data_IF_570524464118
#
_entry.id   IF_570524464118
#
_cell.length_a   1.000
_cell.length_b   1.000
_cell.length_c   1.000
_cell.angle_alpha   90.00
_cell.angle_beta   90.00
_cell.angle_gamma   90.00
#
_symmetry.space_group_name_H-M   'P 1'
#
loop_
_entity.id
_entity.type
_entity.pdbx_description
1 polymer ?
#
# COMPACT_ATOMS: atom_id res chain seq x y z
N UNK A 1 3.52 -12.33 -1.90
CA UNK A 1 4.30 -13.33 -1.26
C UNK A 1 4.66 -14.67 -2.37
N UNK A 2 3.43 -14.78 -3.36
CA UNK A 2 3.94 -15.76 -4.10
C UNK A 2 5.01 -15.99 -4.93
N UNK A 3 5.02 -14.44 -5.34
CA UNK A 3 6.05 -13.72 -6.24
C UNK A 3 7.59 -13.90 -5.58
N UNK A 4 7.79 -13.77 -4.80
CA UNK A 4 9.08 -13.86 -3.72
C UNK A 4 9.27 -15.18 -3.19
N UNK A 5 8.54 -15.86 -3.23
CA UNK A 5 8.44 -17.84 -2.42
C UNK A 5 8.88 -18.12 -3.67
N UNK A 6 8.33 -18.03 -5.42
CA UNK A 6 8.88 -18.59 -6.47
C UNK A 6 10.14 -17.95 -6.70
N UNK A 7 10.95 -16.97 -5.98
CA UNK A 7 12.26 -16.31 -6.66
C UNK A 7 12.07 -14.76 -7.92
N UNK A 8 10.94 -14.88 -7.75
CA UNK A 8 10.35 -14.64 -9.40
C UNK A 8 11.65 -13.21 -9.73
N UNK A 9 11.91 -12.85 -11.22
CA UNK A 9 13.09 -11.93 -11.03
C UNK A 9 12.34 -10.44 -11.37
N UNK A 10 13.33 -9.66 -10.48
CA UNK A 10 12.86 -8.34 -10.71
C UNK A 10 12.54 -7.67 -12.01
N UNK A 11 12.86 -7.69 -13.50
CA UNK A 11 12.54 -8.07 -14.93
C UNK A 11 11.18 -8.16 -14.71
N UNK A 12 10.44 -8.74 -14.21
CA UNK A 12 9.45 -9.68 -14.19
C UNK A 12 8.17 -9.06 -13.74
N UNK A 13 8.32 -8.50 -12.21
CA UNK A 13 7.85 -7.89 -11.54
C UNK A 13 7.59 -5.95 -12.22
N UNK A 14 9.11 -5.38 -12.96
CA UNK A 14 8.28 -4.45 -13.20
C UNK A 14 7.86 -4.38 -14.46
N UNK A 15 7.66 -5.47 -15.65
CA UNK A 15 7.78 -5.61 -16.73
C UNK A 15 5.80 -6.19 -16.26
N UNK A 16 5.26 -6.34 -15.15
CA UNK A 16 4.05 -6.64 -14.79
C UNK A 16 3.49 -5.60 -14.45
N UNK A 17 4.23 -4.84 -13.71
CA UNK A 17 3.55 -3.28 -13.00
C UNK A 17 3.77 -1.80 -13.96
N UNK A 18 4.58 -2.23 -15.56
CA UNK A 18 4.62 -1.21 -16.27
C UNK A 18 3.30 -1.55 -17.37
N UNK A 19 3.17 -2.93 -17.54
CA UNK A 19 1.77 -3.52 -18.43
C UNK A 19 0.78 -2.87 -17.53
N UNK A 20 0.36 -3.37 -16.52
CA UNK A 20 -0.51 -3.08 -15.54
C UNK A 20 -1.03 -1.36 -15.53
N UNK A 21 0.44 -0.52 -15.30
CA UNK A 21 0.31 0.70 -15.37
C UNK A 21 -0.49 1.19 -16.66
N UNK A 22 -0.04 0.83 -17.83
CA UNK A 22 -0.48 1.21 -19.50
C UNK A 22 -1.78 0.50 -19.04
N UNK A 23 -2.64 -0.13 -18.53
CA UNK A 23 -3.88 -1.10 -18.72
C UNK A 23 -4.37 -0.07 -17.91
N UNK A 24 -4.18 0.21 -17.14
CA UNK A 24 -4.65 1.32 -15.47
C UNK A 24 -4.76 2.42 -16.91
N UNK A 25 -4.24 3.25 -16.98
CA UNK A 25 -4.04 4.62 -17.82
C UNK A 25 -4.99 4.55 -19.15
N UNK A 26 -4.60 3.73 -19.70
CA UNK A 26 -5.92 2.87 -20.95
C UNK A 26 -6.97 3.12 -20.46
N UNK A 27 -7.45 2.18 -19.59
CA UNK A 27 -9.17 1.85 -18.94
C UNK A 27 -9.28 3.29 -18.27
N UNK A 28 -8.44 4.44 -17.81
CA UNK A 28 -8.83 5.91 -17.28
C UNK A 28 -9.78 6.34 -18.84
N UNK A 29 -8.92 6.56 -19.83
CA UNK A 29 -9.78 7.34 -21.22
C UNK A 29 -10.71 6.23 -21.95
N UNK A 30 -10.28 5.20 -22.24
CA UNK A 30 -11.96 4.00 -22.75
C UNK A 30 -12.12 3.16 -21.47
N UNK A 31 -13.55 2.94 -21.66
CA UNK A 31 -14.15 2.23 -20.65
C UNK A 31 -14.29 0.28 -20.75
N UNK A 32 -13.00 -0.03 -20.99
CA UNK A 32 -12.70 -1.24 -21.18
C UNK A 32 -13.13 -2.33 -20.28
N UNK A 33 -12.72 -1.65 -19.14
CA UNK A 33 -12.86 -2.53 -17.61
C UNK A 33 -13.99 -1.73 -16.48
N UNK A 34 -15.39 -1.85 -17.19
CA UNK A 34 -16.20 -1.33 -16.75
C UNK A 34 -16.56 -1.64 -14.90
N UNK A 35 -16.13 -3.04 -14.24
CA UNK A 35 -15.78 -3.11 -13.03
C UNK A 35 -15.31 -2.12 -12.06
N UNK A 36 -13.87 -1.38 -12.77
CA UNK A 36 -13.06 -0.98 -12.24
C UNK A 36 -13.53 0.46 -11.77
N UNK A 37 -14.51 0.98 -13.04
CA UNK A 37 -14.74 2.47 -13.40
C UNK A 37 -16.28 2.22 -12.65
N UNK A 38 -16.88 1.42 -11.89
CA UNK A 38 -18.29 1.06 -11.44
C UNK A 38 -18.31 1.99 -10.38
N UNK A 39 -18.11 2.85 -9.53
CA UNK A 39 -18.01 3.87 -8.58
C UNK A 39 -17.79 5.08 -9.07
N UNK A 40 -18.54 5.69 -9.72
CA UNK A 40 -18.52 7.16 -10.38
C UNK A 40 -17.18 8.22 -10.21
N UNK A 41 -16.53 7.93 -10.28
CA UNK A 41 -15.00 8.85 -10.51
C UNK A 41 -14.17 8.19 -11.33
N UNK A 42 -13.57 8.52 -12.14
CA UNK A 42 -12.09 8.08 -12.78
C UNK A 42 -10.94 8.33 -11.85
N UNK A 43 -10.40 7.56 -11.12
CA UNK A 43 -9.09 7.61 -10.13
C UNK A 43 -8.28 7.19 -10.83
N UNK A 44 -7.05 7.84 -10.53
CA UNK A 44 -5.57 7.66 -11.49
C UNK A 44 -4.94 6.31 -10.17
N UNK A 45 -5.48 6.21 -9.33
CA UNK A 45 -5.08 5.41 -7.74
C UNK A 45 -4.62 3.51 -8.52
N UNK A 46 -5.59 2.83 -9.68
CA UNK A 46 -4.84 2.03 -9.60
C UNK A 46 -3.49 2.08 -10.76
N UNK A 47 -3.33 2.54 -11.56
CA UNK A 47 -2.23 3.62 -12.39
C UNK A 47 -1.09 3.75 -11.18
N UNK A 48 -1.23 4.70 -10.33
CA UNK A 48 -0.45 5.11 -9.13
C UNK A 48 0.14 3.79 -8.38
N UNK A 49 -0.45 2.65 -8.17
CA UNK A 49 -0.14 1.34 -7.60
C UNK A 49 0.63 0.56 -8.39
N UNK A 50 0.66 0.67 -9.30
CA UNK A 50 1.03 -0.03 -10.35
C UNK A 50 2.37 0.41 -10.15
N UNK A 51 2.99 1.58 -10.65
CA UNK A 51 4.07 2.83 -10.41
C UNK A 51 4.60 2.29 -9.17
N UNK A 52 3.78 2.31 -8.22
CA UNK A 52 4.73 1.80 -6.38
C UNK A 52 5.17 0.71 -6.61
N UNK A 53 4.44 -0.52 -7.19
CA UNK A 53 5.18 -1.64 -7.62
C UNK A 53 6.21 -1.10 -8.05
N UNK A 54 6.17 -0.96 -9.51
CA UNK A 54 7.68 -0.98 -10.01
C UNK A 54 8.79 -0.61 -9.66
N UNK A 55 8.63 0.50 -8.53
CA UNK A 55 9.44 1.23 -8.22
C UNK A 55 9.81 0.79 -6.84
N UNK A 56 9.32 0.09 -6.20
CA UNK A 56 10.00 -0.99 -4.97
C UNK A 56 10.36 -2.16 -5.76
N UNK A 57 9.77 -2.91 -6.25
CA UNK A 57 10.38 -3.99 -6.99
C UNK A 57 11.66 -3.50 -7.55
N UNK A 58 12.08 -2.37 -8.33
CA UNK A 58 13.19 -1.95 -8.91
C UNK A 58 14.54 -1.43 -7.65
N UNK A 59 14.02 -0.98 -6.50
CA UNK A 59 14.52 -0.46 -5.26
C UNK A 59 15.28 -1.48 -5.06
N UNK A 60 14.29 -2.41 -4.42
CA UNK A 60 13.92 -3.29 -2.97
C UNK A 60 14.08 -4.72 -3.43
N UNK A 61 13.48 -5.12 -4.75
CA UNK A 61 13.51 -6.75 -5.06
C UNK A 61 14.51 -7.48 -5.00
N UNK A 62 15.79 -6.88 -5.18
CA UNK A 62 16.74 -7.86 -5.19
C UNK A 62 17.00 -8.40 -3.33
N UNK A 63 17.52 -7.27 -2.89
CA UNK A 63 17.94 -6.80 -1.59
C UNK A 63 17.23 -6.96 -0.37
N UNK A 64 16.14 -6.69 -0.37
CA UNK A 64 15.55 -6.27 0.26
C UNK A 64 13.50 -6.71 -0.03
N UNK A 65 13.36 -7.85 -0.67
CA UNK A 65 12.12 -8.31 -0.81
C UNK A 65 10.86 -7.91 0.05
N UNK A 66 11.48 -8.32 1.66
CA UNK A 66 10.07 -7.61 2.29
C UNK A 66 9.75 -6.32 2.33
N UNK A 67 11.23 -5.23 1.89
CA UNK A 67 10.84 -4.00 2.33
C UNK A 67 9.71 -4.36 0.78
N UNK A 68 10.22 -4.66 -0.38
CA UNK A 68 8.94 -4.42 -1.29
C UNK A 68 7.14 -5.08 -1.08
N UNK A 69 7.31 -6.08 -0.48
CA UNK A 69 5.86 -7.20 0.20
C UNK A 69 5.10 -6.62 0.79
N UNK A 70 6.26 -5.59 1.93
CA UNK A 70 5.57 -4.64 3.08
C UNK A 70 4.63 -3.07 2.20
N UNK A 71 5.52 -2.49 1.50
CA UNK A 71 4.77 -1.58 0.86
C UNK A 71 3.48 -2.11 0.09
N UNK A 72 3.89 -2.97 -0.82
CA UNK A 72 2.75 -3.46 -1.77
C UNK A 72 1.27 -4.07 -0.81
N UNK A 73 1.93 -4.42 0.57
CA UNK A 73 0.63 -5.45 1.47
C UNK A 73 -0.13 -4.64 2.27
N UNK A 74 0.72 -3.41 2.88
CA UNK A 74 0.16 -2.47 3.80
C UNK A 74 -0.39 -1.58 3.04
N UNK A 75 -0.44 -1.46 1.80
CA UNK A 75 -1.13 -0.03 0.72
C UNK A 75 -2.51 -1.39 0.81
N UNK A 76 -2.66 -2.25 0.09
CA UNK A 76 -3.66 -3.51 -0.17
C UNK A 76 -4.31 -3.64 0.96
N UNK A 77 -3.61 -3.72 1.96
CA UNK A 77 -4.61 -4.79 3.30
C UNK A 77 -5.23 -3.26 4.00
N UNK A 78 -4.13 -2.53 4.05
CA UNK A 78 -4.92 -1.19 5.28
C UNK A 78 -5.83 -0.55 4.65
N UNK A 79 -5.73 0.20 3.33
CA UNK A 79 -5.99 1.28 2.60
C UNK A 79 -7.62 -0.25 2.60
N UNK A 80 -7.69 -1.28 2.03
CA UNK A 80 -9.13 -1.91 1.85
C UNK A 80 -9.71 -2.12 3.55
N UNK A 81 -8.83 -2.38 3.73
CA UNK A 81 -9.95 -2.57 5.22
C UNK A 81 -10.33 -1.30 6.20
N UNK A 82 -9.60 -0.50 5.63
CA UNK A 82 -10.03 1.20 6.40
C UNK A 82 -10.90 1.24 5.59
N UNK A 83 -11.30 0.86 4.38
CA UNK A 83 -12.68 0.95 3.16
C UNK A 83 -13.57 0.67 3.68
N UNK A 84 -13.67 -0.81 3.96
CA UNK A 84 -14.79 -1.60 4.55
C UNK A 84 -14.90 -0.86 5.81
N UNK A 85 -14.12 -0.89 6.64
CA UNK A 85 -14.43 -0.85 8.09
C UNK A 85 -15.10 0.89 8.08
N UNK A 86 -14.30 1.83 7.51
CA UNK A 86 -15.10 3.24 7.23
C UNK A 86 -16.49 2.91 6.96
N UNK A 87 -16.44 2.70 5.68
CA UNK A 87 -18.32 2.07 4.99
C UNK A 87 -19.43 1.77 5.85
N UNK A 88 -18.44 0.94 6.45
CA UNK A 88 -20.21 -0.18 7.50
C UNK A 88 -20.27 -0.18 9.01
N UNK A 89 -18.75 0.80 9.23
CA UNK A 89 -18.57 1.33 11.43
C UNK A 89 -18.47 2.75 11.16
N UNK A 90 -18.28 3.05 10.36
CA UNK A 90 -17.69 4.69 10.68
C UNK A 90 -18.64 5.68 10.98
N UNK A 91 -18.75 5.80 12.43
CA UNK A 91 -19.67 6.88 13.00
C UNK A 91 -18.82 7.61 13.38
N UNK A 92 -17.76 8.03 13.43
CA UNK A 92 -16.78 9.33 14.30
C UNK A 92 -16.28 9.67 12.70
N UNK A 93 -16.91 10.84 12.02
CA UNK A 93 -16.29 11.17 10.62
C UNK A 93 -15.84 12.29 11.20
N UNK A 94 -14.60 12.91 10.40
CA UNK A 94 -13.40 14.00 10.42
C UNK A 94 -13.61 14.47 8.82
N UNK A 95 -13.01 15.44 8.84
CA UNK A 95 -13.01 16.16 7.53
C UNK A 95 -11.15 16.91 7.20
N UNK A 96 -10.32 16.44 5.82
CA UNK A 96 -9.26 16.54 5.70
C UNK A 96 -9.13 16.78 4.64
N UNK A 97 -8.67 18.10 4.03
CA UNK A 97 -8.47 18.77 2.84
C UNK A 97 -10.04 18.43 1.89
N UNK A 98 -10.96 18.94 2.59
CA UNK A 98 -12.30 18.26 1.58
C UNK A 98 -13.42 16.79 1.27
N UNK A 99 -12.25 16.09 2.40
CA UNK A 99 -12.61 14.47 1.98
C UNK A 99 -13.09 14.27 3.45
N UNK A 100 -14.02 13.49 3.22
CA UNK A 100 -14.85 12.82 4.94
C UNK A 100 -14.03 11.85 4.71
N UNK A 101 -13.73 11.27 6.17
CA UNK A 101 -12.86 10.36 6.76
C UNK A 101 -13.61 10.12 7.79
N UNK A 102 -13.01 8.36 8.06
CA UNK A 102 -13.59 7.70 9.59
C UNK A 102 -12.71 7.55 10.60
N UNK A 103 -12.84 7.89 11.54
CA UNK A 103 -11.92 7.71 12.93
C UNK A 103 -11.84 5.79 12.90
N UNK A 104 -12.99 5.45 13.04
CA UNK A 104 -12.94 3.99 12.26
C UNK A 104 -12.29 2.91 11.56
N UNK A 105 -12.00 3.64 10.42
CA UNK A 105 -10.91 3.44 9.13
C UNK A 105 -9.88 3.65 9.65
N UNK A 106 -9.46 5.16 9.87
CA UNK A 106 -7.98 4.84 10.08
C UNK A 106 -7.50 4.36 11.39
N UNK A 107 -8.33 3.55 11.94
CA UNK A 107 -7.84 2.77 13.19
C UNK A 107 -7.99 1.73 12.58
N UNK A 108 -9.00 1.19 11.65
CA UNK A 108 -8.19 -0.24 10.75
C UNK A 108 -7.07 -0.34 9.83
N UNK A 109 -6.91 0.86 9.26
CA UNK A 109 -5.42 1.31 8.86
C UNK A 109 -4.27 0.96 9.42
N UNK A 110 -4.13 1.59 10.50
CA UNK A 110 -3.28 1.97 11.84
C UNK A 110 -3.18 0.10 11.84
N UNK A 111 -3.62 -0.62 12.46
CA UNK A 111 -4.06 -1.75 12.92
C UNK A 111 -3.58 -2.87 11.94
N UNK A 112 -4.44 -2.55 10.33
CA UNK A 112 -3.69 -3.74 9.57
C UNK A 112 -2.74 -3.35 9.33
N UNK A 113 -2.55 -2.74 8.66
CA UNK A 113 -0.86 -2.12 8.22
C UNK A 113 0.10 -2.56 9.51
N UNK A 114 -0.27 -2.23 10.83
CA UNK A 114 0.99 -3.09 11.73
C UNK A 114 1.03 -4.13 11.97
N UNK A 115 -0.37 -5.31 11.80
CA UNK A 115 -0.28 -7.17 11.69
C UNK A 115 0.73 -7.01 10.59
N UNK A 116 -0.06 -6.76 9.30
CA UNK A 116 0.79 -6.89 7.96
C UNK A 116 2.19 -6.64 7.89
N UNK A 117 3.02 -5.34 8.51
CA UNK A 117 4.02 -5.33 8.50
C UNK A 117 4.97 -5.91 9.87
N UNK A 118 4.37 -6.47 10.72
CA UNK A 118 4.88 -6.98 11.69
C UNK A 118 4.83 -8.71 11.68
N UNK A 119 4.22 -9.08 10.47
CA UNK A 119 3.93 -10.04 10.09
C UNK A 119 5.04 -10.47 8.85
N UNK A 120 5.28 -9.66 8.27
CA UNK A 120 6.25 -9.92 6.86
C UNK A 120 7.58 -9.54 7.32
N UNK A 121 7.70 -8.55 8.56
CA UNK A 121 9.24 -8.40 8.84
C UNK A 121 9.92 -9.73 9.84
N UNK A 122 8.77 -9.49 10.90
CA UNK A 122 8.87 -11.24 11.81
C UNK A 122 9.36 -12.30 11.03
N UNK A 123 8.79 -12.38 10.33
CA UNK A 123 8.79 -14.07 9.49
C UNK A 123 9.51 -13.95 8.59
N UNK A 124 10.23 -12.54 8.49
CA UNK A 124 12.11 -12.78 7.49
C UNK A 124 13.01 -12.88 8.19
N UNK A 125 12.68 -12.09 9.56
CA UNK A 125 14.22 -11.80 10.31
C UNK A 125 14.02 -12.26 11.83
N UNK A 126 12.92 -12.97 12.44
CA UNK A 126 13.03 -12.68 13.75
C UNK A 126 11.92 -12.02 14.26
N UNK A 127 11.17 -12.16 15.29
CA UNK A 127 10.16 -11.40 16.30
C UNK A 127 11.17 -10.96 17.11
N UNK A 128 11.31 -9.50 17.27
CA UNK A 128 11.86 -9.19 18.58
C UNK A 128 11.18 -7.75 18.56
N UNK A 129 11.10 -6.64 19.98
CA UNK A 129 10.40 -5.32 20.57
C UNK A 129 10.73 -4.33 19.61
N UNK A 130 11.82 -4.41 18.94
CA UNK A 130 12.02 -3.16 17.85
C UNK A 130 11.47 -3.55 16.46
N UNK A 131 11.18 -4.76 16.05
CA UNK A 131 10.47 -5.12 14.79
C UNK A 131 8.82 -4.50 15.22
N UNK A 132 8.59 -5.09 16.80
CA UNK A 132 7.13 -4.60 16.81
C UNK A 132 7.30 -2.88 16.63
N UNK A 133 7.98 -2.26 17.25
CA UNK A 133 8.19 -0.65 17.58
C UNK A 133 8.15 -0.19 16.34
N UNK A 134 9.10 -0.49 15.17
CA UNK A 134 9.42 0.19 13.76
C UNK A 134 7.71 -0.37 13.20
N UNK A 135 7.49 -1.07 13.05
CA UNK A 135 6.38 -1.73 12.59
C UNK A 135 4.62 -0.95 12.88
N UNK A 136 5.17 -0.66 13.78
CA UNK A 136 3.99 0.44 14.63
C UNK A 136 4.11 1.90 14.00
N UNK A 137 5.64 2.48 13.92
CA UNK A 137 6.52 3.66 13.14
C UNK A 137 5.55 3.55 11.43
N UNK A 138 6.08 2.62 11.10
CA UNK A 138 5.65 2.57 9.53
C UNK A 138 3.99 2.79 9.43
N UNK A 139 3.44 1.84 10.22
CA UNK A 139 1.69 1.74 9.85
C UNK A 139 1.20 3.39 10.73
N UNK A 140 1.83 4.13 11.34
CA UNK A 140 1.20 5.27 11.31
C UNK A 140 1.93 6.09 10.53
N UNK A 141 2.89 6.40 9.89
CA UNK A 141 3.23 6.78 8.83
C UNK A 141 2.03 6.43 7.32
N UNK A 142 2.04 5.22 7.01
CA UNK A 142 1.23 4.34 6.63
C UNK A 142 -0.29 5.36 6.70
N UNK A 143 -1.02 5.55 7.80
CA UNK A 143 -2.19 5.66 7.76
C UNK A 143 -2.11 7.56 7.51
N UNK A 144 -1.15 7.54 8.15
CA UNK A 144 -1.08 9.79 7.57
C UNK A 144 -0.79 9.89 6.12
N UNK A 145 -0.17 9.18 5.65
CA UNK A 145 -0.19 9.70 4.20
C UNK A 145 -1.64 9.27 3.93
N UNK A 146 -1.97 7.94 4.17
CA UNK A 146 -3.49 7.74 3.66
C UNK A 146 -4.88 8.87 3.80
N UNK A 147 -4.27 9.71 4.88
CA UNK A 147 -5.29 10.37 5.42
C UNK A 147 -5.48 11.73 4.80
N UNK A 148 -4.10 12.31 4.92
CA UNK A 148 -3.89 13.54 3.94
C UNK A 148 -4.02 13.14 2.54
N UNK A 149 -3.89 12.05 2.05
CA UNK A 149 -3.57 11.82 0.20
C UNK A 149 -5.24 12.44 -0.16
N UNK A 150 -4.82 12.90 -1.65
CA UNK A 150 -5.69 13.43 -2.00
C UNK A 150 -6.03 13.10 -3.55
N UNK A 151 -6.78 12.67 -4.20
CA UNK A 151 -7.00 11.81 -5.89
C UNK A 151 -6.47 10.47 -5.95
N UNK A 152 -6.21 9.55 -4.85
CA UNK A 152 -5.64 8.53 -5.21
C UNK A 152 -4.23 8.79 -5.11
N UNK A 153 -3.49 9.24 -4.40
CA UNK A 153 -2.03 9.64 -4.72
C UNK A 153 -1.45 8.74 -3.11
N UNK A 154 -2.25 8.48 -2.39
CA UNK A 154 -1.75 7.31 -1.13
C UNK A 154 -1.75 5.55 -2.20
N UNK A 155 -2.22 5.68 -3.14
CA UNK A 155 -1.94 4.14 -3.98
C UNK A 155 -0.70 4.80 -4.68
N UNK A 156 -0.11 5.69 -4.49
CA UNK A 156 1.68 5.46 -4.73
C UNK A 156 2.54 6.01 -3.18
N UNK A 157 1.97 7.16 -2.52
CA UNK A 157 2.99 7.62 -1.17
C UNK A 157 2.89 6.20 -0.63
N UNK A 158 1.77 5.79 0.53
CA UNK A 158 1.47 4.55 0.99
C UNK A 158 2.49 3.38 0.96
N UNK A 159 2.39 2.65 0.22
CA UNK A 159 3.37 1.86 -0.41
C UNK A 159 5.13 2.10 -0.67
N UNK A 160 5.29 3.49 -1.00
CA UNK A 160 6.74 3.83 -1.41
C UNK A 160 6.69 4.08 0.19
N UNK A 161 6.86 4.67 1.00
CA UNK A 161 6.56 5.20 2.29
C UNK A 161 7.09 3.95 3.16
N UNK A 162 6.07 2.96 3.12
CA UNK A 162 6.10 1.86 3.79
C UNK A 162 7.64 1.34 3.65
N UNK A 163 7.73 0.77 2.18
CA UNK A 163 8.70 0.17 1.98
C UNK A 163 10.21 0.85 1.70
N UNK A 164 10.35 1.83 2.17
CA UNK A 164 11.43 2.86 2.15
C UNK A 164 11.63 3.01 3.59
N UNK A 165 10.77 3.30 3.90
CA UNK A 165 11.02 3.24 5.87
C UNK A 165 11.18 2.16 6.54
N UNK A 166 10.95 0.77 6.21
CA UNK A 166 11.28 0.05 6.46
C UNK A 166 12.49 -0.46 6.28
N UNK A 167 13.24 0.22 4.92
CA UNK A 167 14.68 -0.54 4.35
C UNK A 167 15.63 0.35 5.38
N UNK A 168 15.45 1.78 5.78
CA UNK A 168 15.76 2.65 6.38
C UNK A 168 15.81 1.73 8.10
N UNK A 169 15.03 1.67 8.62
CA UNK A 169 14.76 1.52 9.67
C UNK A 169 15.24 -0.44 10.28
N UNK A 170 15.65 -1.13 8.85
CA UNK A 170 16.09 -2.70 9.24
C UNK A 170 18.02 -1.90 9.32
N UNK A 171 18.41 -1.02 9.02
CA UNK A 171 19.70 -0.57 9.31
C UNK A 171 20.05 -0.25 10.22
N UNK A 172 19.37 -0.11 11.44
CA UNK A 172 19.60 0.70 12.71
C UNK A 172 19.30 -0.37 13.92
#
# INVERSE_FOLDING_TARGET
LLAWWFNIPRTIIILASVIAAIIALISYFLPILPSVNSVGRKSLGTFFYAISIGVLAALFWQNCPQCTVIGVLTMTWGDGMAAIIGQKFGTHLYQVRGITKSWEGSTAMILVSYLVISLVWGLSLGYSWQVALFACLVAVVATCLETFSLFGIDNLTVPLASGILTYFLMQI
#
